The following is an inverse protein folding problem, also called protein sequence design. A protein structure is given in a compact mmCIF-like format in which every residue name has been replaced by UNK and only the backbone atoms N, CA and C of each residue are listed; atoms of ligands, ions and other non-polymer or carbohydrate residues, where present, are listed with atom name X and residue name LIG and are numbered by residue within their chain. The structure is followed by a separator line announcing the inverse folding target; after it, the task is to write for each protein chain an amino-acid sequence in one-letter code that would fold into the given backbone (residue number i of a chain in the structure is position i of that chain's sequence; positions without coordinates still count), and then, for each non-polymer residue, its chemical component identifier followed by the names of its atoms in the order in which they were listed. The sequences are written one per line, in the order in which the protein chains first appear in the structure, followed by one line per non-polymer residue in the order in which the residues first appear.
data_IF_076662561264
#
_entry.id   IF_076662561264
#
_cell.length_a   1.000
_cell.length_b   1.000
_cell.length_c   1.000
_cell.angle_alpha   90.00
_cell.angle_beta   90.00
_cell.angle_gamma   90.00
#
_symmetry.space_group_name_H-M   'P 1'
#
loop_
_entity.id
_entity.type
_entity.pdbx_description
1 polymer ?
#
# COMPACT_ATOMS: atom_id res chain seq x y z
N UNK A 1 0.13 18.25 24.76
CA UNK A 1 0.89 17.72 23.84
C UNK A 1 -0.09 17.58 22.69
N UNK A 2 -1.81 18.11 22.50
CA UNK A 2 -2.45 17.60 21.58
C UNK A 2 -3.02 18.78 20.49
N UNK A 3 -1.66 19.84 20.02
CA UNK A 3 -1.83 21.10 19.44
C UNK A 3 -1.17 20.60 17.95
N UNK A 4 -0.09 19.83 18.01
CA UNK A 4 0.45 19.10 16.80
C UNK A 4 -0.01 18.64 15.57
N UNK A 5 -1.35 17.20 16.17
CA UNK A 5 -2.23 17.00 14.93
C UNK A 5 -3.43 17.28 14.71
N UNK A 6 -3.62 18.96 14.77
CA UNK A 6 -4.93 19.82 14.96
C UNK A 6 -4.23 20.80 14.43
N UNK A 7 -3.33 20.86 13.56
CA UNK A 7 -2.66 22.31 13.01
C UNK A 7 -2.69 21.88 11.35
N UNK A 8 -3.64 23.06 10.97
CA UNK A 8 -4.15 23.08 9.68
C UNK A 8 -3.07 23.51 8.49
N UNK A 9 -1.60 23.04 9.05
CA UNK A 9 -0.28 22.88 7.98
C UNK A 9 0.24 21.32 8.38
N UNK A 10 -0.40 20.36 9.01
CA UNK A 10 -0.67 18.85 8.79
C UNK A 10 -1.23 18.82 7.80
N UNK A 11 -0.62 18.10 6.74
CA UNK A 11 -1.50 17.36 5.72
C UNK A 11 -2.00 16.26 5.89
N UNK A 12 -1.31 15.27 6.63
CA UNK A 12 -1.23 13.95 6.86
C UNK A 12 -0.22 13.42 8.19
N UNK A 13 -0.09 12.50 8.64
CA UNK A 13 0.56 12.38 9.82
C UNK A 13 0.42 10.62 9.45
N UNK A 14 1.63 9.80 10.03
CA UNK A 14 1.52 8.69 10.79
C UNK A 14 2.58 8.25 12.17
N UNK A 15 1.61 7.55 13.08
CA UNK A 15 1.94 7.84 14.30
C UNK A 15 2.07 6.29 14.75
N UNK A 16 3.78 5.28 15.16
CA UNK A 16 3.12 4.52 15.93
C UNK A 16 3.46 4.65 17.34
N UNK A 17 2.12 3.74 18.42
CA UNK A 17 1.97 4.38 19.29
C UNK A 17 1.69 2.70 19.92
N UNK A 18 2.05 2.50 21.04
CA UNK A 18 1.99 1.23 22.15
C UNK A 18 0.55 1.74 22.99
N UNK A 19 0.96 2.97 23.50
CA UNK A 19 -0.47 3.43 23.85
C UNK A 19 -2.14 3.47 23.68
N UNK A 20 -2.82 2.60 24.13
CA UNK A 20 -3.98 2.65 24.05
C UNK A 20 -5.34 4.00 24.08
N UNK A 21 -4.54 4.94 24.65
CA UNK A 21 -4.81 6.35 24.45
C UNK A 21 -5.27 7.03 23.19
N UNK A 22 -4.64 6.12 22.34
CA UNK A 22 -4.78 6.86 20.52
C UNK A 22 -5.68 6.69 20.33
N UNK A 23 -6.03 5.11 20.78
CA UNK A 23 -7.33 4.23 20.30
C UNK A 23 -8.71 4.81 20.77
N UNK A 24 -8.73 5.69 21.88
CA UNK A 24 -9.50 6.41 22.24
C UNK A 24 -10.07 7.46 21.47
N UNK A 25 -8.96 7.88 20.92
CA UNK A 25 -9.21 9.70 20.15
C UNK A 25 -9.27 9.58 18.75
N UNK A 26 -10.82 8.79 18.39
CA UNK A 26 -10.88 8.24 16.82
C UNK A 26 -10.96 9.51 16.02
N UNK A 27 -11.55 10.52 16.13
CA UNK A 27 -11.44 11.85 15.78
C UNK A 27 -10.70 12.29 14.89
N UNK A 28 -9.36 11.83 15.20
CA UNK A 28 -7.97 12.58 14.76
C UNK A 28 -7.70 11.79 14.10
N UNK A 29 -7.56 10.36 13.50
CA UNK A 29 -6.92 10.22 12.47
C UNK A 29 -8.38 9.14 11.62
N UNK A 30 -7.92 8.92 10.36
CA UNK A 30 -8.67 8.43 9.06
C UNK A 30 -8.77 6.72 9.34
N UNK A 31 -7.74 6.33 9.57
CA UNK A 31 -7.18 4.95 10.32
C UNK A 31 -6.48 4.24 11.17
N UNK A 32 -6.99 3.38 11.52
CA UNK A 32 -6.31 2.96 12.70
C UNK A 32 -6.09 1.40 12.19
N UNK A 33 -4.41 0.93 12.49
CA UNK A 33 -4.38 -0.43 12.38
C UNK A 33 -3.54 -0.77 13.63
N UNK A 34 -4.30 -1.44 14.17
CA UNK A 34 -4.07 -2.86 15.40
C UNK A 34 -3.42 -3.82 15.15
N UNK A 35 -2.37 -3.64 15.31
CA UNK A 35 -1.09 -4.99 15.15
C UNK A 35 -1.41 -6.22 15.68
N UNK A 36 -2.31 -6.20 16.80
CA UNK A 36 -2.42 -7.11 17.72
C UNK A 36 -3.35 -8.01 17.52
N UNK A 37 -4.38 -7.66 17.04
CA UNK A 37 -5.76 -8.00 16.30
C UNK A 37 -5.68 -8.28 14.68
N UNK A 38 -4.43 -7.74 14.11
CA UNK A 38 -4.58 -7.97 12.48
C UNK A 38 -5.33 -6.69 12.18
N UNK A 39 -6.10 -5.90 13.06
CA UNK A 39 -7.24 -4.99 12.35
C UNK A 39 -7.07 -4.02 11.72
N UNK A 40 -7.42 -3.60 10.25
CA UNK A 40 -7.02 -2.28 9.89
C UNK A 40 -8.73 -1.42 10.11
N UNK A 41 -9.15 -0.29 10.92
CA UNK A 41 -10.56 0.44 10.67
C UNK A 41 -10.09 1.40 10.25
N UNK A 42 -11.08 1.89 9.24
CA UNK A 42 -11.23 2.97 8.63
C UNK A 42 -12.41 3.65 9.03
N UNK A 43 -12.54 4.68 9.70
CA UNK A 43 -13.84 5.82 10.26
C UNK A 43 -14.06 6.32 8.70
N UNK A 44 -13.95 6.83 8.09
CA UNK A 44 -14.78 7.58 6.55
C UNK A 44 -15.20 6.35 6.04
N UNK A 45 -16.43 5.57 5.48
CA UNK A 45 -16.89 4.62 4.94
C UNK A 45 -16.62 5.28 3.38
N UNK A 46 -16.76 6.33 3.06
CA UNK A 46 -15.97 6.50 1.64
C UNK A 46 -14.50 6.29 1.48
N UNK A 47 -13.73 6.78 2.42
CA UNK A 47 -12.20 6.48 2.09
C UNK A 47 -12.76 5.01 2.45
N UNK A 48 -13.41 3.70 3.04
CA UNK A 48 -13.16 2.43 3.63
C UNK A 48 -13.47 1.82 2.08
N UNK A 49 -14.71 2.69 1.22
CA UNK A 49 -15.15 1.46 0.30
C UNK A 49 -13.93 2.22 -1.27
N UNK A 50 -12.99 3.22 -0.96
CA UNK A 50 -11.90 3.20 -2.00
C UNK A 50 -10.73 2.75 -1.39
N UNK A 51 -10.34 2.14 -0.27
CA UNK A 51 -9.42 1.47 0.44
C UNK A 51 -9.62 0.02 0.18
N UNK A 52 -10.81 -0.31 -0.19
CA UNK A 52 -11.43 -1.86 -0.01
C UNK A 52 -10.25 -2.24 -1.01
N UNK A 53 -9.26 -3.43 -0.74
CA UNK A 53 -8.39 -4.67 -1.76
C UNK A 53 -9.51 -5.04 -2.77
N UNK A 54 -8.83 -5.06 -4.07
CA UNK A 54 -9.14 -5.66 -5.24
C UNK A 54 -9.28 -7.41 -5.29
N UNK A 55 -9.80 -8.19 -5.92
CA UNK A 55 -9.65 -9.28 -5.84
C UNK A 55 -7.79 -9.94 -6.30
N UNK A 56 -7.03 -8.71 -7.50
CA UNK A 56 -5.90 -8.74 -7.72
C UNK A 56 -5.28 -8.35 -6.53
N UNK A 57 -5.48 -7.91 -5.77
CA UNK A 57 -4.60 -7.46 -4.62
C UNK A 57 -4.94 -8.48 -3.51
N UNK A 58 -6.06 -8.69 -3.27
CA UNK A 58 -5.76 -10.00 -2.13
C UNK A 58 -5.22 -11.15 -2.91
N UNK A 59 -5.59 -12.11 -4.12
CA UNK A 59 -3.86 -12.65 -4.50
C UNK A 59 -2.91 -12.37 -4.58
N UNK A 60 -2.34 -10.94 -4.86
CA UNK A 60 -0.69 -10.32 -4.50
C UNK A 60 -0.71 -10.64 -2.75
N UNK A 61 -1.62 -10.65 -1.73
CA UNK A 61 -1.78 -10.53 -0.79
C UNK A 61 -1.36 -11.90 0.01
N UNK A 62 -1.87 -12.81 -0.83
CA UNK A 62 -1.97 -14.68 -0.60
C UNK A 62 -0.99 -14.93 -0.98
N UNK A 63 -0.20 -14.11 -2.25
CA UNK A 63 0.97 -14.64 -2.56
C UNK A 63 1.78 -14.77 -1.79
N UNK A 64 2.01 -12.93 -0.99
CA UNK A 64 2.97 -13.01 -0.23
C UNK A 64 3.02 -14.05 0.98
N UNK A 65 1.79 -13.94 1.54
CA UNK A 65 1.86 -14.84 3.11
C UNK A 65 2.46 -16.63 2.56
N UNK A 66 1.80 -16.96 1.61
CA UNK A 66 2.09 -18.42 1.17
C UNK A 66 3.58 -18.59 0.97
N UNK A 67 4.32 -17.47 0.70
CA UNK A 67 6.03 -17.55 0.26
C UNK A 67 6.75 -17.49 1.78
N UNK A 68 5.78 -16.65 2.05
CA UNK A 68 6.60 -15.99 3.83
C UNK A 68 6.39 -17.23 4.67
N UNK A 69 5.04 -17.79 4.84
CA UNK A 69 4.86 -19.28 5.34
C UNK A 69 5.61 -20.53 5.05
N UNK A 70 5.66 -20.74 3.67
CA UNK A 70 6.15 -22.17 3.27
C UNK A 70 8.43 -22.06 3.31
N UNK A 71 8.72 -20.92 3.01
CA UNK A 71 9.94 -20.74 2.93
C UNK A 71 10.06 -20.68 4.69
N UNK A 72 9.35 -20.77 5.79
CA UNK A 72 9.58 -20.69 7.20
C UNK A 72 10.30 -22.01 8.07
N UNK A 73 9.71 -23.20 7.01
CA UNK A 73 10.02 -24.70 7.27
C UNK A 73 11.46 -24.90 6.82
N UNK A 74 12.15 -24.47 5.74
CA UNK A 74 13.07 -24.84 5.00
C UNK A 74 14.80 -24.24 6.07
N UNK A 75 14.74 -24.76 7.43
CA UNK A 75 15.72 -23.71 8.62
C UNK A 75 16.62 -24.82 8.22
N UNK A 76 16.83 -25.36 7.17
CA UNK A 76 17.92 -26.49 6.98
C UNK A 76 18.69 -26.08 5.80
N UNK A 77 18.09 -25.14 5.25
CA UNK A 77 19.25 -24.46 3.97
C UNK A 77 19.50 -23.18 4.26
N UNK A 78 20.76 -23.22 5.44
CA UNK A 78 21.89 -21.92 5.44
C UNK A 78 21.49 -20.51 5.19
N UNK A 79 20.08 -19.86 5.43
CA UNK A 79 20.00 -18.46 5.68
C UNK A 79 20.13 -18.17 4.10
N UNK A 80 20.36 -18.58 2.93
CA UNK A 80 20.14 -17.99 1.63
C UNK A 80 18.65 -18.59 1.17
N UNK A 81 18.10 -18.21 1.79
CA UNK A 81 16.43 -18.18 0.84
C UNK A 81 15.85 -16.56 0.80
N UNK A 82 16.22 -16.54 -0.31
CA UNK A 82 15.74 -14.82 -0.40
C UNK A 82 13.89 -14.82 -0.51
N UNK A 83 13.54 -15.82 -1.31
CA UNK A 83 11.91 -15.51 -1.01
C UNK A 83 11.47 -16.04 0.23
N UNK A 84 10.44 -15.11 0.04
CA UNK A 84 9.67 -15.11 1.83
C UNK A 84 10.65 -14.06 2.79
N UNK A 85 11.74 -13.71 2.54
CA UNK A 85 12.79 -12.76 3.06
C UNK A 85 12.39 -11.54 3.17
N UNK A 86 12.82 -10.25 4.34
CA UNK A 86 12.86 -9.01 4.22
C UNK A 86 12.51 -8.18 2.67
N UNK A 87 14.28 -8.97 2.05
CA UNK A 87 13.96 -8.23 0.55
C UNK A 87 13.31 -8.58 -0.76
N UNK A 88 12.94 -9.62 -0.56
CA UNK A 88 12.28 -10.08 -1.00
C UNK A 88 10.38 -9.17 -1.40
N UNK A 89 10.17 -9.58 0.01
CA UNK A 89 8.75 -8.38 0.24
C UNK A 89 8.90 -7.66 -0.25
N UNK A 90 9.90 -6.77 0.09
CA UNK A 90 10.50 -5.17 -0.51
C UNK A 90 10.54 -4.96 -1.85
N UNK A 91 11.16 -6.30 -2.69
CA UNK A 91 10.86 -6.17 -3.81
C UNK A 91 9.54 -6.77 -4.49
N UNK A 92 8.74 -7.42 -4.44
CA UNK A 92 7.46 -7.78 -4.40
C UNK A 92 6.36 -6.59 -4.72
N UNK A 93 6.63 -5.64 -3.21
CA UNK A 93 5.34 -4.03 -2.79
C UNK A 93 6.44 -3.75 -3.73
N UNK A 94 7.98 -3.65 -4.13
CA UNK A 94 8.52 -1.99 -5.43
C UNK A 94 7.61 -2.35 -6.73
N UNK A 95 7.91 -3.88 -7.17
CA UNK A 95 7.06 -4.44 -8.48
C UNK A 95 5.55 -4.12 -8.52
N UNK A 96 4.82 -4.08 -7.40
CA UNK A 96 3.59 -4.40 -7.07
C UNK A 96 3.19 -2.28 -7.96
N UNK A 97 3.91 -1.65 -6.76
CA UNK A 97 4.29 0.07 -7.23
C UNK A 97 4.45 0.20 -8.63
N UNK A 98 5.48 -0.24 -9.02
CA UNK A 98 5.82 0.13 -10.33
C UNK A 98 4.74 -0.15 -11.75
N UNK A 99 4.35 -1.50 -11.47
CA UNK A 99 3.16 -1.95 -12.89
C UNK A 99 2.12 -0.97 -11.94
N UNK A 100 1.69 -0.61 -10.89
CA UNK A 100 0.40 0.48 -10.80
C UNK A 100 0.81 1.63 -11.47
N UNK A 101 2.30 2.10 -11.20
CA UNK A 101 2.44 4.10 -11.51
C UNK A 101 3.07 3.52 -13.26
N UNK A 102 3.38 2.23 -13.63
CA UNK A 102 3.52 1.99 -15.66
C UNK A 102 1.95 2.24 -15.85
N UNK A 103 0.56 1.58 -15.31
CA UNK A 103 -0.01 1.50 -16.17
C UNK A 103 -1.10 2.59 -16.10
N UNK A 104 -0.54 3.98 -14.92
CA UNK A 104 -1.42 5.28 -15.01
C UNK A 104 -0.96 5.90 -16.39
N UNK A 105 0.37 5.72 -16.86
CA UNK A 105 0.85 6.44 -18.05
C UNK A 105 0.98 5.92 -19.22
N UNK A 106 0.55 4.64 -19.33
CA UNK A 106 0.37 3.85 -20.42
C UNK A 106 -1.01 3.97 -21.04
N UNK A 107 -0.60 3.93 -22.70
CA UNK A 107 -2.11 4.16 -22.83
C UNK A 107 -3.22 2.92 -23.17
N UNK A 108 -4.18 2.61 -23.51
CA UNK A 108 -4.88 1.45 -22.87
C UNK A 108 -5.12 0.65 -21.98
N UNK A 109 -4.53 1.28 -21.02
CA UNK A 109 -3.89 0.40 -19.62
C UNK A 109 -5.34 0.11 -18.39
N UNK A 110 -6.16 0.79 -19.29
CA UNK A 110 -7.94 0.39 -18.44
C UNK A 110 -8.26 -0.69 -17.82
N UNK A 111 -7.86 -1.86 -18.21
CA UNK A 111 -7.96 -3.08 -17.62
C UNK A 111 -7.42 -3.32 -16.73
N UNK A 112 -5.83 -2.78 -17.06
CA UNK A 112 -4.50 -3.41 -15.64
C UNK A 112 -5.09 -2.05 -14.38
N UNK A 113 -5.37 -0.96 -15.22
CA UNK A 113 -5.81 0.14 -14.14
C UNK A 113 -6.95 -0.74 -12.74
N UNK A 114 -7.83 -1.77 -13.51
CA UNK A 114 -8.76 -1.90 -12.98
C UNK A 114 -8.29 -2.90 -11.96
N UNK A 115 -7.41 -3.56 -11.63
CA UNK A 115 -6.64 -4.81 -10.90
C UNK A 115 -6.52 -4.20 -9.41
N UNK A 116 -5.81 -2.90 -9.85
CA UNK A 116 -5.46 -1.63 -8.92
C UNK A 116 -6.74 -1.01 -8.30
N UNK A 117 -8.20 -1.32 -8.67
CA UNK A 117 -9.20 -0.27 -7.97
C UNK A 117 -9.58 0.72 -8.94
N UNK A 118 -10.24 1.10 -9.73
CA UNK A 118 -10.86 1.93 -10.41
C UNK A 118 -10.90 3.22 -9.69
N UNK A 119 -11.72 3.21 -8.44
CA UNK A 119 -12.02 4.45 -7.55
C UNK A 119 -10.64 4.72 -6.60
N UNK A 120 -9.69 3.60 -6.16
CA UNK A 120 -8.52 3.82 -5.21
C UNK A 120 -7.64 5.02 -6.38
N UNK A 121 -7.53 4.13 -7.82
CA UNK A 121 -6.27 5.26 -8.67
C UNK A 121 -7.31 6.51 -9.03
N UNK A 122 -8.59 7.03 -9.13
CA UNK A 122 -9.07 7.82 -9.02
C UNK A 122 -8.53 8.71 -8.28
N UNK A 123 -8.77 8.35 -7.10
CA UNK A 123 -8.65 9.28 -5.66
C UNK A 123 -7.35 9.30 -5.11
N UNK A 124 -6.39 8.52 -5.86
CA UNK A 124 -4.68 8.55 -5.74
C UNK A 124 -4.23 10.08 -6.24
N UNK A 125 -4.96 9.39 -7.91
CA UNK A 125 -4.66 10.59 -8.74
C UNK A 125 -5.16 12.15 -8.01
N UNK A 126 -5.91 12.88 -7.29
CA UNK A 126 -6.44 13.94 -6.62
C UNK A 126 -5.70 14.09 -5.90
N UNK A 127 -4.46 13.10 -5.26
CA UNK A 127 -3.40 13.68 -4.00
C UNK A 127 -2.08 14.65 -5.07
N UNK A 128 -1.42 14.96 -3.55
CA UNK A 128 -0.55 15.64 -3.90
C UNK A 128 1.36 15.09 -4.35
N UNK A 129 1.01 13.35 -3.90
CA UNK A 129 1.99 13.26 -4.08
C UNK A 129 1.71 12.40 -5.39
N UNK A 130 0.70 11.90 -5.79
CA UNK A 130 0.69 12.06 -7.44
C UNK A 130 0.94 13.14 -8.05
N UNK A 131 0.91 14.16 -8.15
CA UNK A 131 0.88 15.24 -8.54
C UNK A 131 2.65 15.56 -8.89
N UNK A 132 3.31 15.43 -7.64
CA UNK A 132 4.79 15.27 -7.67
C UNK A 132 5.56 14.62 -8.61
N UNK A 133 5.08 13.31 -8.49
CA UNK A 133 4.97 11.98 -9.26
C UNK A 133 5.00 12.26 -11.31
N UNK A 134 3.60 12.31 -11.13
CA UNK A 134 3.43 13.10 -12.75
C UNK A 134 3.81 14.41 -13.23
N UNK A 135 4.67 15.27 -12.48
CA UNK A 135 5.52 16.56 -12.55
C UNK A 135 6.73 15.85 -13.79
N UNK A 136 6.98 14.59 -13.67
CA UNK A 136 8.76 14.08 -13.69
C UNK A 136 8.17 12.88 -14.94
N UNK A 137 9.83 13.24 -15.76
CA UNK A 137 9.38 11.84 -17.15
C UNK A 137 10.38 10.88 -16.66
N UNK A 138 9.15 9.82 -17.13
CA UNK A 138 9.63 8.49 -16.44
C UNK A 138 9.85 7.24 -17.52
N UNK A 139 11.10 7.35 -18.48
CA UNK A 139 11.00 7.01 -19.64
C UNK A 139 11.11 5.63 -19.32
N UNK A 140 11.88 5.13 -18.47
CA UNK A 140 12.20 3.86 -18.22
C UNK A 140 10.69 2.63 -17.72
N UNK A 141 9.45 3.61 -17.36
CA UNK A 141 8.04 2.75 -16.96
C UNK A 141 7.50 2.37 -18.20
N UNK A 142 8.04 2.61 -19.15
CA UNK A 142 6.92 2.26 -20.73
C UNK A 142 7.60 0.72 -21.25
N UNK A 143 8.61 0.63 -20.13
CA UNK A 143 9.28 -0.96 -20.65
C UNK A 143 8.69 -2.24 -19.21
N UNK A 144 8.11 -1.55 -18.46
CA UNK A 144 7.40 -2.69 -17.15
C UNK A 144 6.67 -3.28 -17.58
N UNK A 145 5.61 -3.15 -18.23
CA UNK A 145 3.79 -4.02 -18.32
C UNK A 145 4.74 -4.48 -19.94
N UNK A 146 5.71 -4.49 -20.42
CA UNK A 146 5.71 -5.07 -21.84
C UNK A 146 6.33 -6.30 -21.42
N UNK A 147 6.17 -7.21 -20.06
CA UNK A 147 6.77 -8.45 -19.83
C UNK A 147 5.33 -9.60 -19.43
#
# INVERSE_FOLDING_TARGET
QHHLLSDVTIRGFVAGATNILFRQQKHLSDAIVEIEEALVQVHDPDLRKVLNPTTADLRFADFLVKHVTENRDDVFLDGTGWEGGDEWIRAQFVSYLHALLAATVQPDSEKILSDFGTAFVAAWKNTHNYRVWNSNKYPALAEINAR
#
